data_IF_420133908983
#
_entry.id   IF_420133908983
#
_cell.length_a   1.000
_cell.length_b   1.000
_cell.length_c   1.000
_cell.angle_alpha   90.00
_cell.angle_beta   90.00
_cell.angle_gamma   90.00
#
_symmetry.space_group_name_H-M   'P 1'
#
loop_
_entity.id
_entity.type
_entity.pdbx_description
1 polymer ?
#
# COMPACT_ATOMS: atom_id res chain seq x y z
N UNK A 1 -12.66 -35.50 -8.01
CA UNK A 1 -11.92 -35.14 -9.48
C UNK A 1 -11.61 -33.71 -9.39
N UNK A 2 -10.49 -32.99 -9.14
CA UNK A 2 -10.10 -31.85 -8.69
C UNK A 2 -10.58 -30.87 -10.15
N UNK A 3 -11.44 -29.96 -10.44
CA UNK A 3 -11.64 -29.37 -11.39
C UNK A 3 -9.87 -28.19 -11.56
N UNK A 4 -9.20 -28.62 -12.35
CA UNK A 4 -8.16 -27.28 -12.77
C UNK A 4 -8.44 -26.51 -13.11
N UNK A 5 -8.15 -25.67 -11.65
CA UNK A 5 -8.55 -24.16 -11.92
C UNK A 5 -8.01 -23.04 -13.25
N UNK A 6 -7.83 -23.03 -14.07
CA UNK A 6 -7.16 -22.79 -15.54
C UNK A 6 -6.86 -20.94 -15.05
N UNK A 7 -7.11 -20.32 -14.16
CA UNK A 7 -6.94 -18.68 -13.71
C UNK A 7 -5.69 -18.37 -12.34
N UNK A 8 -4.60 -18.97 -12.16
CA UNK A 8 -3.95 -18.47 -11.36
C UNK A 8 -2.86 -17.58 -12.32
N UNK A 9 -2.60 -16.32 -11.84
CA UNK A 9 -1.55 -15.36 -13.04
C UNK A 9 -0.41 -16.45 -11.87
N UNK A 10 0.36 -16.78 -12.41
CA UNK A 10 2.23 -17.44 -11.57
C UNK A 10 2.71 -16.73 -10.50
N UNK A 11 2.48 -15.45 -11.04
CA UNK A 11 3.46 -14.07 -9.54
C UNK A 11 2.53 -14.25 -8.58
N UNK A 12 2.80 -14.12 -7.32
CA UNK A 12 1.71 -13.92 -5.88
C UNK A 12 3.10 -12.92 -5.66
N UNK A 13 2.19 -11.97 -4.91
CA UNK A 13 3.07 -10.71 -4.34
C UNK A 13 3.21 -10.79 -2.94
N UNK A 14 4.08 -10.95 -2.13
CA UNK A 14 3.73 -10.99 -0.59
C UNK A 14 4.45 -9.28 0.06
N UNK A 15 5.22 -8.84 -0.08
CA UNK A 15 5.48 -7.47 0.24
C UNK A 15 5.07 -6.19 -0.41
N UNK A 16 4.62 -5.21 -0.36
CA UNK A 16 4.43 -3.83 -1.19
C UNK A 16 5.54 -3.39 -1.95
N UNK A 17 7.29 -4.07 -1.68
CA UNK A 17 8.11 -3.86 -2.37
C UNK A 17 8.37 -4.84 -3.66
N UNK A 18 7.79 -5.88 -3.51
CA UNK A 18 7.56 -6.46 -4.26
C UNK A 18 6.95 -6.53 -5.90
N UNK A 19 5.97 -5.80 -5.68
CA UNK A 19 4.52 -5.38 -6.18
C UNK A 19 5.12 -4.01 -6.96
N UNK A 20 5.82 -2.63 -6.08
CA UNK A 20 6.51 -1.44 -6.82
C UNK A 20 7.31 -2.41 -8.10
N UNK A 21 8.17 -3.37 -7.58
CA UNK A 21 8.86 -3.80 -8.28
C UNK A 21 8.67 -4.60 -9.41
N UNK A 22 7.30 -4.77 -9.88
CA UNK A 22 6.80 -5.16 -10.71
C UNK A 22 5.94 -4.68 -11.61
N UNK A 23 5.69 -3.37 -10.94
CA UNK A 23 4.99 -2.27 -11.89
C UNK A 23 5.78 -1.04 -12.29
N UNK A 24 7.31 -1.03 -11.67
CA UNK A 24 8.28 -0.92 -12.72
C UNK A 24 8.45 -1.85 -13.36
N UNK A 25 8.99 -2.69 -13.53
CA UNK A 25 9.54 -4.18 -14.41
C UNK A 25 7.97 -4.06 -15.47
N UNK A 26 6.92 -3.64 -15.23
CA UNK A 26 5.86 -3.73 -16.56
C UNK A 26 5.60 -2.19 -16.91
N UNK A 27 6.19 -1.55 -16.52
CA UNK A 27 6.67 -0.01 -17.52
C UNK A 27 4.96 0.91 -16.77
N UNK A 28 4.52 0.48 -15.57
CA UNK A 28 3.34 0.97 -14.90
C UNK A 28 3.81 2.04 -13.56
N UNK A 29 4.97 2.15 -13.23
CA UNK A 29 5.58 2.99 -12.17
C UNK A 29 6.45 3.83 -13.07
N UNK A 30 6.05 5.09 -12.59
CA UNK A 30 7.22 6.50 -12.91
C UNK A 30 7.96 6.91 -11.66
N UNK A 31 8.92 7.27 -11.97
CA UNK A 31 10.04 8.02 -10.81
C UNK A 31 9.86 9.89 -10.79
N UNK A 32 8.98 10.48 -9.59
CA UNK A 32 9.30 11.45 -9.62
C UNK A 32 10.53 11.99 -10.07
N UNK A 33 10.54 13.75 -10.34
CA UNK A 33 11.91 14.35 -10.11
C UNK A 33 11.72 14.66 -8.26
N UNK A 34 13.55 14.26 -7.83
CA UNK A 34 13.91 14.34 -6.16
C UNK A 34 13.27 15.88 -5.92
N UNK A 35 12.90 16.19 -4.65
CA UNK A 35 12.22 17.08 -3.85
C UNK A 35 11.44 17.42 -4.42
N UNK A 36 10.00 16.75 -4.67
CA UNK A 36 8.81 17.43 -4.83
C UNK A 36 8.48 17.85 -3.94
N UNK A 37 7.59 18.56 -3.21
CA UNK A 37 6.88 18.85 -2.51
C UNK A 37 5.64 18.24 -1.82
N UNK A 38 5.56 18.17 -0.71
CA UNK A 38 4.77 17.43 -0.13
C UNK A 38 3.11 17.94 0.38
N UNK A 39 3.26 19.62 0.37
CA UNK A 39 2.03 20.18 0.03
C UNK A 39 1.23 20.56 -0.72
N UNK A 40 0.28 19.67 -1.83
CA UNK A 40 -0.12 20.26 -2.70
C UNK A 40 0.32 19.19 -3.57
N UNK A 41 1.50 19.31 -4.18
CA UNK A 41 2.11 19.44 -5.56
C UNK A 41 2.46 17.45 -5.70
N UNK A 42 2.76 16.69 -4.66
CA UNK A 42 2.94 15.65 -4.61
C UNK A 42 1.72 15.04 -5.11
N UNK A 43 0.43 15.42 -4.38
CA UNK A 43 -0.99 14.66 -4.50
C UNK A 43 -1.25 15.30 -5.76
N UNK A 44 -1.24 16.24 -6.09
CA UNK A 44 -1.49 16.64 -7.94
C UNK A 44 -0.67 15.90 -8.63
N UNK A 45 0.38 15.61 -8.42
CA UNK A 45 0.96 14.93 -9.78
C UNK A 45 0.27 13.49 -9.44
N UNK A 46 0.59 12.90 -8.64
CA UNK A 46 -0.25 11.82 -8.76
C UNK A 46 -1.61 11.53 -8.82
N UNK A 47 -2.54 12.87 -8.59
CA UNK A 47 -3.38 12.71 -9.53
C UNK A 47 -3.76 12.51 -11.11
N UNK A 48 -2.99 13.36 -11.46
CA UNK A 48 -2.24 13.43 -12.60
C UNK A 48 -2.34 12.25 -13.85
N UNK A 49 -1.76 11.02 -12.77
CA UNK A 49 -1.24 9.93 -13.38
C UNK A 49 -2.22 8.63 -12.66
N UNK A 50 -3.15 9.04 -11.89
CA UNK A 50 -4.09 8.03 -11.46
C UNK A 50 -5.22 7.50 -12.14
N UNK A 51 -4.68 6.15 -12.07
CA UNK A 51 -5.37 4.93 -13.13
C UNK A 51 -4.63 5.29 -14.51
N UNK A 52 -3.24 4.94 -15.00
CA UNK A 52 -2.51 4.99 -15.54
C UNK A 52 -1.15 4.47 -14.60
N UNK A 53 -0.43 5.12 -14.09
CA UNK A 53 0.95 5.03 -13.78
C UNK A 53 0.77 5.37 -12.08
N UNK A 54 1.38 3.83 -11.37
CA UNK A 54 1.87 4.36 -10.07
C UNK A 54 2.48 5.43 -9.78
N UNK A 55 3.17 6.38 -8.72
CA UNK A 55 4.27 7.59 -8.81
C UNK A 55 5.33 7.03 -7.61
N UNK A 56 6.62 6.99 -8.12
CA UNK A 56 7.85 6.82 -6.46
C UNK A 56 8.12 8.47 -6.57
N UNK A 57 7.98 9.17 -5.06
CA UNK A 57 8.53 10.33 -5.22
C UNK A 57 9.82 10.33 -4.03
N UNK A 58 10.80 10.14 -4.89
CA UNK A 58 12.39 10.18 -3.65
C UNK A 58 12.42 11.65 -3.22
N UNK A 59 13.02 11.40 -2.25
CA UNK A 59 13.06 12.43 -1.24
C UNK A 59 12.31 13.60 -1.08
N UNK A 60 11.31 13.45 -1.07
CA UNK A 60 10.16 14.69 -1.05
C UNK A 60 10.38 15.48 -0.23
N UNK A 61 10.43 16.81 -0.04
CA UNK A 61 10.87 17.70 0.71
C UNK A 61 12.10 17.39 1.12
N UNK A 62 13.40 17.30 0.82
CA UNK A 62 14.66 16.71 1.08
C UNK A 62 14.40 15.75 2.21
N UNK A 63 13.12 14.96 2.23
CA UNK A 63 12.80 13.67 3.58
C UNK A 63 13.79 12.65 3.06
N UNK A 64 14.49 11.82 3.84
CA UNK A 64 14.94 10.30 3.72
C UNK A 64 14.05 9.62 3.19
N UNK A 65 13.17 9.30 3.29
CA UNK A 65 12.23 8.47 3.10
C UNK A 65 11.18 8.88 2.24
N UNK A 66 11.30 7.97 0.82
CA UNK A 66 10.61 8.50 -0.44
C UNK A 66 9.25 7.88 -0.13
N UNK A 67 7.91 8.22 -1.17
CA UNK A 67 6.53 8.59 -1.01
C UNK A 67 6.09 7.52 -1.93
N UNK A 68 5.55 6.73 -2.02
CA UNK A 68 4.95 6.11 -3.55
C UNK A 68 3.08 6.67 -3.55
N UNK A 69 2.86 6.30 -4.47
CA UNK A 69 1.45 6.62 -4.71
C UNK A 69 0.74 5.99 -5.60
N UNK A 70 -0.83 5.19 -6.03
CA UNK A 70 -1.63 5.03 -7.11
C UNK A 70 -0.91 3.61 -7.19
N UNK A 71 -0.75 2.88 -6.19
CA UNK A 71 -0.16 1.66 -6.09
C UNK A 71 -1.40 0.63 -6.73
N UNK A 72 -2.68 0.57 -6.39
CA UNK A 72 -3.53 0.01 -6.30
C UNK A 72 -4.65 0.75 -7.12
N UNK A 73 -4.18 1.49 -8.20
CA UNK A 73 -5.39 2.60 -8.61
C UNK A 73 -6.39 2.13 -9.81
N UNK A 74 -6.17 0.46 -10.01
CA UNK A 74 -7.51 0.04 -10.82
C UNK A 74 -7.49 -1.55 -10.15
N UNK A 75 -8.64 -2.00 -10.79
CA UNK A 75 -9.53 -3.05 -10.14
C UNK A 75 -8.87 -4.23 -11.34
N UNK A 76 -8.26 -4.26 -11.69
CA UNK A 76 -7.15 -5.27 -12.85
C UNK A 76 -5.90 -5.12 -12.33
N UNK A 77 -5.30 -4.52 -11.34
CA UNK A 77 -3.94 -4.00 -10.58
C UNK A 77 -4.57 -4.66 -9.55
N UNK A 78 -5.79 -5.04 -8.41
CA UNK A 78 -5.85 -5.66 -7.53
C UNK A 78 -5.88 -7.12 -7.72
N UNK A 79 -6.67 -7.15 -9.02
CA UNK A 79 -6.93 -9.05 -9.20
C UNK A 79 -5.80 -9.38 -9.69
N UNK A 80 -5.00 -8.87 -10.51
CA UNK A 80 -3.30 -9.03 -10.35
C UNK A 80 -2.41 -9.63 -9.21
N UNK A 81 -2.49 -8.20 -8.55
CA UNK A 81 -1.75 -8.37 -6.97
C UNK A 81 -2.66 -9.76 -6.35
N UNK A 82 -4.03 -10.35 -6.53
CA UNK A 82 -4.46 -11.12 -5.45
C UNK A 82 -4.02 -12.26 -6.77
N UNK A 83 -3.07 -12.05 -7.92
CA UNK A 83 -3.18 -13.72 -8.43
C UNK A 83 -4.07 -13.89 -9.07
N UNK A 84 -4.95 -13.75 -9.82
CA UNK A 84 -6.37 -13.83 -10.07
C UNK A 84 -6.45 -13.08 -12.05
N UNK A 85 -7.50 -13.64 -12.33
CA UNK A 85 -8.12 -13.15 -13.54
C UNK A 85 -8.53 -11.81 -12.76
N UNK A 86 -9.28 -10.85 -13.85
CA UNK A 86 -10.04 -9.30 -13.43
C UNK A 86 -11.74 -10.07 -13.26
N UNK A 87 -12.35 -11.08 -13.66
CA UNK A 87 -13.37 -11.52 -13.67
C UNK A 87 -13.61 -12.39 -12.26
N UNK A 88 -12.65 -13.35 -11.53
CA UNK A 88 -12.62 -13.85 -10.80
C UNK A 88 -12.23 -13.31 -9.31
N UNK A 89 -12.08 -11.47 -9.65
CA UNK A 89 -11.53 -10.81 -8.53
C UNK A 89 -12.89 -10.98 -7.15
N UNK A 90 -14.14 -10.80 -7.40
CA UNK A 90 -15.02 -11.12 -6.72
C UNK A 90 -15.71 -12.05 -5.99
N UNK A 91 -15.29 -13.13 -6.43
CA UNK A 91 -15.85 -14.61 -6.24
C UNK A 91 -14.22 -14.98 -5.11
N UNK A 92 -13.11 -14.76 -5.65
CA UNK A 92 -11.83 -15.03 -4.84
C UNK A 92 -11.70 -14.20 -3.48
N UNK A 93 -12.07 -12.92 -3.40
CA UNK A 93 -12.51 -12.09 -2.25
C UNK A 93 -13.36 -13.07 -1.63
N UNK A 94 -14.65 -12.79 -1.84
CA UNK A 94 -15.68 -13.71 -1.01
C UNK A 94 -15.29 -14.89 -0.66
N UNK A 95 -14.16 -15.74 -0.95
CA UNK A 95 -13.87 -17.19 -0.52
C UNK A 95 -12.94 -17.00 0.34
N UNK A 96 -11.93 -15.79 0.39
CA UNK A 96 -11.19 -15.66 1.22
C UNK A 96 -11.56 -15.17 2.76
N UNK A 97 -12.66 -14.39 2.28
CA UNK A 97 -13.61 -13.74 4.12
C UNK A 97 -14.17 -14.92 4.17
N UNK A 98 -14.76 -16.46 3.67
CA UNK A 98 -15.52 -17.16 4.19
C UNK A 98 -14.52 -17.95 4.78
N UNK A 99 -13.42 -17.96 4.10
CA UNK A 99 -12.50 -19.01 4.55
C UNK A 99 -10.74 -18.28 5.10
N UNK A 100 -11.02 -17.40 6.13
CA UNK A 100 -9.63 -17.20 6.46
C UNK A 100 -8.92 -17.61 7.32
N UNK A 101 -7.38 -17.68 6.93
CA UNK A 101 -6.51 -18.29 7.18
C UNK A 101 -5.78 -17.61 8.43
N UNK A 102 -5.14 -18.65 9.65
CA UNK A 102 -5.00 -18.12 10.65
C UNK A 102 -3.76 -17.12 10.23
N UNK A 103 -3.49 -16.37 10.79
CA UNK A 103 -1.73 -15.32 10.89
C UNK A 103 -0.57 -15.96 11.86
N UNK A 104 0.62 -16.11 11.17
CA UNK A 104 1.50 -16.72 12.08
C UNK A 104 2.30 -15.76 12.47
N UNK A 105 2.80 -15.52 13.86
CA UNK A 105 3.51 -14.74 14.34
C UNK A 105 4.76 -14.99 13.94
N UNK A 106 5.81 -14.03 14.08
CA UNK A 106 6.99 -14.02 13.62
C UNK A 106 8.10 -13.14 14.67
N UNK A 107 9.11 -13.46 15.14
CA UNK A 107 10.04 -12.59 16.12
C UNK A 107 10.23 -11.45 15.83
N UNK A 108 11.26 -11.62 14.30
CA UNK A 108 11.77 -10.65 13.68
C UNK A 108 10.73 -10.38 12.34
N UNK A 109 10.65 -9.09 12.10
CA UNK A 109 10.02 -8.82 11.05
C UNK A 109 10.48 -7.53 10.25
N UNK A 110 10.77 -7.04 9.02
CA UNK A 110 11.31 -6.38 8.64
C UNK A 110 11.20 -4.88 8.92
N UNK A 111 9.99 -4.83 9.23
CA UNK A 111 9.05 -3.36 10.08
C UNK A 111 9.65 -3.08 11.33
N UNK A 112 10.45 -3.61 11.69
CA UNK A 112 10.88 -3.87 12.94
C UNK A 112 12.22 -3.54 13.28
N UNK A 113 12.83 -3.11 11.97
CA UNK A 113 14.77 -2.71 11.63
C UNK A 113 14.76 -1.55 12.41
N UNK A 114 13.94 -0.23 12.45
CA UNK A 114 14.10 0.67 12.80
C UNK A 114 12.78 1.42 14.13
N UNK A 115 13.39 0.98 15.37
CA UNK A 115 12.38 1.41 16.48
C UNK A 115 12.86 2.95 17.09
N UNK A 116 11.47 3.93 17.35
CA UNK A 116 11.89 5.21 17.86
C UNK A 116 11.18 5.19 18.78
N UNK A 117 11.06 5.37 19.91
CA UNK A 117 10.64 5.33 20.98
C UNK A 117 10.85 6.31 22.22
N UNK A 118 11.49 7.50 21.86
CA UNK A 118 11.27 9.08 22.46
C UNK A 118 11.68 9.90 21.52
N UNK A 119 11.00 11.13 21.94
CA UNK A 119 10.80 12.54 21.16
C UNK A 119 9.93 12.11 20.01
N UNK A 120 9.25 11.28 20.35
CA UNK A 120 8.34 11.23 18.39
C UNK A 120 7.81 12.60 18.44
N UNK A 121 8.37 12.82 17.20
CA UNK A 121 7.46 14.24 15.78
C UNK A 121 7.28 13.22 14.90
N UNK A 122 5.79 12.99 14.56
CA UNK A 122 5.55 12.07 13.49
C UNK A 122 5.73 12.78 12.06
N UNK A 123 5.87 14.26 12.18
CA UNK A 123 5.85 15.17 10.91
C UNK A 123 7.15 14.94 10.28
N UNK A 124 8.21 15.03 10.95
CA UNK A 124 9.75 15.15 11.16
C UNK A 124 10.12 13.51 10.60
N UNK A 125 9.32 12.45 10.92
CA UNK A 125 9.62 10.64 11.60
C UNK A 125 9.30 10.57 9.44
N UNK A 126 8.18 11.05 9.34
CA UNK A 126 7.37 10.34 8.13
C UNK A 126 6.97 12.00 7.40
N UNK A 127 7.31 11.44 5.72
CA UNK A 127 7.27 12.49 4.31
C UNK A 127 5.05 12.06 4.50
N UNK A 128 4.66 12.91 5.46
CA UNK A 128 3.35 13.51 5.33
C UNK A 128 2.57 14.12 4.39
N UNK A 129 1.89 13.93 3.03
CA UNK A 129 1.32 14.90 2.40
C UNK A 129 0.47 15.33 3.16
N UNK A 130 0.19 16.78 2.72
CA UNK A 130 -1.29 17.53 2.56
C UNK A 130 -2.20 17.39 1.37
N UNK A 131 -2.86 16.77 1.11
CA UNK A 131 -3.64 16.25 -0.61
C UNK A 131 -4.33 17.39 -1.02
N UNK A 132 -5.19 18.57 -0.67
CA UNK A 132 -5.62 19.58 -0.78
C UNK A 132 -5.75 21.16 -0.22
N UNK A 133 -6.16 22.12 -0.91
CA UNK A 133 -5.68 23.33 -0.09
C UNK A 133 -6.61 23.60 0.72
N UNK A 134 -7.87 23.04 0.90
CA UNK A 134 -8.91 22.86 2.14
C UNK A 134 -8.76 21.70 3.01
N UNK A 135 -7.87 20.77 3.21
CA UNK A 135 -6.97 20.27 4.10
C UNK A 135 -6.85 20.71 5.73
N UNK A 136 -7.48 20.34 6.58
CA UNK A 136 -6.88 20.92 7.90
C UNK A 136 -5.20 20.59 8.24
N UNK A 137 -4.87 19.77 7.68
CA UNK A 137 -3.35 19.57 7.72
C UNK A 137 -2.75 18.50 6.73
N UNK A 138 -2.06 17.99 7.15
CA UNK A 138 -1.39 16.33 7.02
C UNK A 138 -1.71 15.43 6.85
N UNK A 139 -1.98 14.54 6.02
CA UNK A 139 -3.02 13.09 6.58
C UNK A 139 -2.62 11.99 6.18
N UNK A 140 -2.76 11.13 6.98
CA UNK A 140 -2.21 9.74 6.77
C UNK A 140 -3.11 9.41 5.79
N UNK A 141 -3.39 8.82 5.17
CA UNK A 141 -4.38 7.95 4.09
C UNK A 141 -4.00 6.71 3.56
N UNK A 142 -2.83 5.91 3.82
CA UNK A 142 -3.07 4.52 3.94
C UNK A 142 -2.62 3.95 5.10
N UNK A 143 -2.74 4.36 6.18
CA UNK A 143 -2.70 3.70 7.62
C UNK A 143 -3.85 2.33 7.86
N UNK A 144 -3.31 1.09 8.16
CA UNK A 144 -3.92 0.12 8.73
C UNK A 144 -3.62 0.28 10.08
N UNK A 145 -4.65 0.62 10.84
CA UNK A 145 -4.84 0.37 12.26
C UNK A 145 -5.53 -1.21 12.67
N UNK A 146 -4.48 -1.77 13.81
CA UNK A 146 -4.63 -2.94 14.22
C UNK A 146 -5.17 -2.99 15.95
N UNK A 147 -6.34 -3.10 16.59
CA UNK A 147 -6.87 -2.86 17.67
C UNK A 147 -7.63 -4.89 17.95
N UNK A 148 -6.81 -4.84 19.56
CA UNK A 148 -7.89 -5.93 19.96
C UNK A 148 -8.85 -5.50 20.89
N UNK A 149 -10.05 -6.29 20.96
CA UNK A 149 -10.33 -6.21 22.32
C UNK A 149 -10.07 -6.19 23.55
N UNK A 150 -9.79 -5.23 24.36
CA UNK A 150 -9.75 -5.46 25.86
C UNK A 150 -10.09 -6.84 26.75
N UNK A 151 -10.84 -6.97 26.98
CA UNK A 151 -12.19 -7.87 27.55
C UNK A 151 -12.26 -9.66 26.36
N UNK A 152 -12.68 -9.54 25.65
CA UNK A 152 -12.57 -10.59 24.51
C UNK A 152 -11.42 -11.08 23.47
N UNK A 153 -10.41 -10.03 23.68
CA UNK A 153 -8.46 -10.65 23.20
C UNK A 153 -9.16 -10.84 21.86
N UNK A 154 -10.14 -10.44 20.91
CA UNK A 154 -10.75 -10.29 19.09
C UNK A 154 -9.96 -9.27 18.54
N UNK A 155 -9.17 -9.17 18.02
CA UNK A 155 -8.66 -8.49 17.17
C UNK A 155 -9.42 -8.01 15.76
N UNK A 156 -9.62 -6.63 15.44
CA UNK A 156 -10.34 -6.08 14.86
C UNK A 156 -9.25 -4.98 14.05
N UNK A 157 -9.81 -5.00 12.17
CA UNK A 157 -8.83 -3.73 11.56
C UNK A 157 -9.34 -2.86 11.32
N UNK A 158 -9.56 -1.05 11.08
CA UNK A 158 -9.59 -0.12 10.66
C UNK A 158 -8.60 0.45 10.15
N UNK A 159 -9.65 1.24 9.16
CA UNK A 159 -8.77 1.83 8.37
C UNK A 159 -9.22 3.59 8.58
#
# INVERSE_FOLDING_TARGET
MAAQNPSLNTKVFHSMRDWIAYLEQTKRLVRAKKGVPLKYTLAAIAKQLDGDKAVLFPNPDHHPISVVSGIVSKRDWIAEAMGVSNNMLLEHFREAVLNPIPWKEIEKAPAQEIVIRKNIDINSILPIPTHNEHDSGAYITAGLVIARNPQSRRTKRFY
#
